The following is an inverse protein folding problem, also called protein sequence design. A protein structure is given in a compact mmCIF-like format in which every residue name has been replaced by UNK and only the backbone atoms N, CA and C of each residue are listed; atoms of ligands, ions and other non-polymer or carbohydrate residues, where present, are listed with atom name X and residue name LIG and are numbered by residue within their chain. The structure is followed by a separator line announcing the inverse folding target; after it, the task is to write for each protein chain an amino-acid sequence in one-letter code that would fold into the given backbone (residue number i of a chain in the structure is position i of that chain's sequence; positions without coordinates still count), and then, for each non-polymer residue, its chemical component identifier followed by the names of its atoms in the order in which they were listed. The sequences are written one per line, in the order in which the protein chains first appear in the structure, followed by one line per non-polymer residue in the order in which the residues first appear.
data_IF_285115233674
#
_entry.id   IF_285115233674
#
_cell.length_a   1.000
_cell.length_b   1.000
_cell.length_c   1.000
_cell.angle_alpha   90.00
_cell.angle_beta   90.00
_cell.angle_gamma   90.00
#
_symmetry.space_group_name_H-M   'P 1'
#
loop_
_entity.id
_entity.type
_entity.pdbx_description
1 polymer ?
#
# COMPACT_ATOMS: atom_id res chain seq x y z
N UNK A 1 13.35 -50.90 -53.70
CA UNK A 1 12.49 -50.40 -54.22
C UNK A 1 11.09 -49.56 -53.55
N UNK A 2 11.47 -48.60 -52.62
CA UNK A 2 10.55 -47.57 -52.14
C UNK A 2 10.50 -46.00 -52.57
N UNK A 3 9.33 -45.94 -52.72
CA UNK A 3 9.56 -44.68 -53.11
C UNK A 3 9.35 -43.14 -52.01
N UNK A 4 9.74 -42.43 -53.23
CA UNK A 4 10.05 -40.65 -52.38
C UNK A 4 8.77 -40.38 -51.61
N UNK A 5 8.67 -39.37 -50.46
CA UNK A 5 7.79 -38.13 -50.25
C UNK A 5 8.50 -37.18 -49.38
N UNK A 6 8.86 -36.40 -50.41
CA UNK A 6 9.48 -34.75 -49.25
C UNK A 6 7.91 -34.03 -49.40
N UNK A 7 8.08 -33.77 -48.56
CA UNK A 7 7.19 -32.35 -47.87
C UNK A 7 6.70 -32.47 -46.76
N UNK A 8 8.35 -31.35 -46.24
CA UNK A 8 7.60 -29.78 -45.70
C UNK A 8 9.02 -29.44 -45.12
N UNK A 9 9.13 -28.61 -45.77
CA UNK A 9 10.22 -27.15 -45.98
C UNK A 9 9.50 -26.26 -45.01
N UNK A 10 9.93 -26.03 -43.79
CA UNK A 10 9.71 -23.87 -43.60
C UNK A 10 8.18 -24.26 -43.17
N UNK A 11 8.58 -24.33 -41.74
CA UNK A 11 7.38 -23.26 -40.95
C UNK A 11 8.88 -22.51 -40.32
N UNK A 12 9.17 -21.42 -40.76
CA UNK A 12 9.15 -19.95 -40.18
C UNK A 12 9.49 -19.94 -38.80
N UNK A 13 10.23 -19.95 -38.06
CA UNK A 13 11.24 -18.43 -37.84
C UNK A 13 10.11 -17.36 -37.04
N UNK A 14 9.45 -17.89 -36.20
CA UNK A 14 8.63 -17.01 -35.27
C UNK A 14 9.06 -17.40 -34.03
N UNK A 15 10.03 -17.93 -33.27
CA UNK A 15 10.56 -17.72 -32.46
C UNK A 15 11.77 -16.28 -32.03
N UNK A 16 10.99 -15.65 -32.54
CA UNK A 16 11.61 -13.99 -32.22
C UNK A 16 10.69 -13.80 -30.90
N UNK A 17 11.90 -13.16 -30.01
CA UNK A 17 11.68 -11.75 -29.38
C UNK A 17 10.72 -12.20 -28.76
N UNK A 18 10.50 -13.77 -27.15
CA UNK A 18 10.30 -12.98 -26.04
C UNK A 18 11.19 -12.95 -25.02
N UNK A 19 12.50 -11.91 -25.33
CA UNK A 19 13.13 -11.27 -24.59
C UNK A 19 11.68 -10.45 -23.94
N UNK A 20 10.92 -11.04 -22.47
CA UNK A 20 10.87 -10.58 -21.57
C UNK A 20 12.11 -9.15 -21.31
N UNK A 21 12.03 -8.50 -21.49
CA UNK A 21 12.42 -7.15 -20.85
C UNK A 21 11.78 -7.21 -19.43
N UNK A 22 12.04 -7.41 -18.49
CA UNK A 22 11.48 -7.63 -17.10
C UNK A 22 12.44 -6.32 -17.01
N UNK A 23 11.42 -5.21 -17.50
CA UNK A 23 11.33 -3.89 -16.91
C UNK A 23 11.36 -4.11 -15.83
N UNK A 24 12.23 -4.47 -14.67
CA UNK A 24 12.16 -3.89 -13.37
C UNK A 24 12.32 -2.12 -13.55
N UNK A 25 11.37 -1.83 -13.29
CA UNK A 25 10.72 -0.57 -12.73
C UNK A 25 11.46 -0.46 -11.42
N UNK A 26 12.45 0.33 -12.16
CA UNK A 26 13.62 0.83 -10.73
C UNK A 26 13.19 0.87 -9.47
N UNK A 27 12.66 0.50 -8.82
CA UNK A 27 12.24 0.51 -7.29
C UNK A 27 13.33 -0.61 -6.34
N UNK A 28 14.28 -0.85 -5.83
CA UNK A 28 15.35 -1.35 -5.59
C UNK A 28 15.26 -1.28 -4.11
N UNK A 29 14.35 -0.55 -3.77
CA UNK A 29 14.38 -0.38 -2.51
C UNK A 29 13.64 -1.10 -1.70
N UNK A 30 14.71 -1.93 -0.60
CA UNK A 30 13.55 -2.71 0.32
C UNK A 30 12.72 -2.50 0.80
N UNK A 31 11.57 -3.32 0.61
CA UNK A 31 10.55 -2.61 2.00
C UNK A 31 10.49 -3.30 2.84
N UNK A 32 10.76 -2.97 4.15
CA UNK A 32 10.81 -3.62 5.72
C UNK A 32 9.42 -3.27 6.17
N UNK A 33 8.49 -4.79 6.40
CA UNK A 33 7.51 -4.03 7.13
C UNK A 33 7.28 -3.49 8.67
N UNK A 34 7.09 -2.63 9.06
CA UNK A 34 6.78 -1.93 10.24
C UNK A 34 5.60 -2.06 11.31
N UNK A 35 4.60 -2.32 10.82
CA UNK A 35 3.93 -2.67 11.46
C UNK A 35 2.49 -3.86 11.18
N UNK A 36 1.63 -4.60 11.53
CA UNK A 36 1.21 -5.43 11.24
C UNK A 36 -0.15 -5.85 12.08
N UNK A 37 -1.60 -5.79 12.12
CA UNK A 37 -2.65 -5.69 13.06
C UNK A 37 -4.10 -5.78 12.50
N UNK A 38 -4.84 -6.10 13.18
CA UNK A 38 -5.77 -6.50 12.88
C UNK A 38 -6.73 -4.95 12.23
N UNK A 39 -7.12 -5.18 11.69
CA UNK A 39 -8.10 -4.11 11.27
C UNK A 39 -9.21 -3.74 12.48
N UNK A 40 -9.41 -4.84 13.26
CA UNK A 40 -10.71 -5.16 14.19
C UNK A 40 -10.11 -4.98 15.47
N UNK A 41 -8.41 -4.58 15.52
CA UNK A 41 -7.99 -4.63 16.90
C UNK A 41 -8.71 -4.32 18.28
N UNK A 42 -8.71 -4.46 19.46
CA UNK A 42 -9.08 -3.69 20.25
C UNK A 42 -8.23 -2.88 20.98
N UNK A 43 -6.99 -2.95 20.53
CA UNK A 43 -6.08 -1.75 20.70
C UNK A 43 -5.94 -0.42 20.12
N UNK A 44 -6.40 0.54 20.30
CA UNK A 44 -6.43 1.82 20.06
C UNK A 44 -4.93 2.62 19.29
N UNK A 45 -4.36 1.69 19.13
CA UNK A 45 -3.25 2.29 18.88
C UNK A 45 -2.11 1.42 18.55
N UNK A 46 -1.24 0.84 17.43
CA UNK A 46 0.35 0.56 17.58
C UNK A 46 1.21 1.46 16.92
N UNK A 47 2.80 1.17 17.30
CA UNK A 47 3.72 1.88 16.46
C UNK A 47 5.03 0.98 16.94
N UNK A 48 5.65 2.03 15.42
CA UNK A 48 7.26 1.47 15.71
C UNK A 48 8.18 1.82 15.37
N UNK A 49 9.58 2.11 15.83
CA UNK A 49 10.62 3.13 15.41
C UNK A 49 10.98 2.79 13.88
N UNK A 50 11.14 3.72 13.07
CA UNK A 50 11.75 4.11 11.80
C UNK A 50 12.90 4.73 11.52
N UNK A 51 13.79 4.73 12.95
CA UNK A 51 15.08 5.17 12.57
C UNK A 51 14.64 6.99 12.24
N UNK A 52 16.29 7.49 12.70
CA UNK A 52 16.41 8.84 12.07
C UNK A 52 15.56 9.57 12.75
N UNK A 53 15.28 9.26 14.01
CA UNK A 53 14.00 10.50 15.07
C UNK A 53 12.86 10.54 14.46
N UNK A 54 12.39 9.11 13.44
CA UNK A 54 11.35 9.03 13.18
C UNK A 54 10.24 7.93 13.68
N UNK A 55 9.17 7.94 14.06
CA UNK A 55 7.90 6.77 14.00
C UNK A 55 6.91 6.92 13.13
N UNK A 56 6.11 5.47 13.07
CA UNK A 56 4.91 5.12 12.81
C UNK A 56 4.26 5.03 13.74
N UNK A 57 2.65 5.65 13.67
CA UNK A 57 1.76 5.03 14.29
C UNK A 57 0.88 5.13 13.86
N UNK A 58 0.08 4.14 13.82
CA UNK A 58 -1.33 3.60 13.77
C UNK A 58 -2.37 3.57 14.61
N UNK A 59 -3.16 4.91 14.31
CA UNK A 59 -4.28 5.28 15.59
C UNK A 59 -5.30 4.96 15.10
N UNK A 60 -6.16 4.77 15.71
CA UNK A 60 -7.86 4.34 15.65
C UNK A 60 -8.36 5.60 15.70
N UNK A 61 -9.39 6.33 15.53
CA UNK A 61 -10.31 7.64 15.04
C UNK A 61 -11.40 6.83 15.14
N UNK A 62 -12.48 7.16 15.83
CA UNK A 62 -13.93 6.01 16.18
C UNK A 62 -14.67 6.28 15.41
N UNK A 63 -14.58 7.48 14.39
CA UNK A 63 -15.38 7.20 13.51
C UNK A 63 -15.11 7.37 11.90
N UNK A 64 -13.78 7.62 11.69
CA UNK A 64 -13.14 7.37 10.48
C UNK A 64 -11.91 5.98 10.33
N UNK A 65 -11.83 5.08 11.14
CA UNK A 65 -11.26 4.37 11.14
C UNK A 65 -9.99 4.25 11.84
N UNK A 66 -8.53 3.75 11.30
CA UNK A 66 -6.99 4.00 11.39
C UNK A 66 -6.71 5.26 10.78
N UNK A 67 -5.85 5.85 11.17
CA UNK A 67 -4.84 6.80 11.07
C UNK A 67 -3.31 6.42 11.04
N UNK A 68 -2.97 6.33 9.57
CA UNK A 68 -1.07 5.96 9.65
C UNK A 68 -0.22 7.25 10.03
N UNK A 69 0.37 7.19 10.60
CA UNK A 69 1.48 8.41 10.90
C UNK A 69 2.39 8.48 11.05
N UNK A 70 3.35 9.28 10.42
CA UNK A 70 4.72 9.29 10.42
C UNK A 70 5.28 10.94 11.56
N UNK A 71 5.72 10.82 12.74
CA UNK A 71 5.73 11.71 13.57
C UNK A 71 7.40 11.81 13.72
N UNK A 72 8.51 12.76 13.81
CA UNK A 72 9.55 13.25 14.13
C UNK A 72 10.08 13.67 15.69
N UNK A 73 9.95 13.20 16.49
CA UNK A 73 10.53 12.83 17.65
C UNK A 73 11.42 14.23 17.96
N UNK A 74 12.31 15.22 16.83
CA UNK A 74 13.10 16.55 17.02
C UNK A 74 12.02 17.65 16.70
N UNK A 75 10.72 17.36 16.52
CA UNK A 75 9.60 18.36 16.08
C UNK A 75 8.41 18.36 17.29
N UNK A 76 8.60 19.29 18.62
CA UNK A 76 7.88 19.42 19.35
C UNK A 76 6.26 19.28 18.94
N UNK A 77 6.00 20.14 17.31
CA UNK A 77 4.70 20.23 17.49
C UNK A 77 4.06 18.19 17.01
N UNK A 78 4.56 17.32 16.70
CA UNK A 78 4.60 16.09 16.52
C UNK A 78 4.12 16.71 15.00
N UNK A 79 4.23 17.35 14.01
CA UNK A 79 3.88 17.18 12.87
C UNK A 79 3.41 15.53 11.40
N UNK A 80 2.61 15.07 11.38
CA UNK A 80 2.85 13.97 10.79
C UNK A 80 3.27 14.16 9.52
N UNK A 81 4.45 13.72 9.39
CA UNK A 81 5.47 13.93 7.66
C UNK A 81 4.53 13.16 6.65
N UNK A 82 3.51 12.80 6.46
CA UNK A 82 2.91 12.03 5.35
C UNK A 82 1.81 13.24 4.86
N UNK A 83 1.55 14.41 5.52
CA UNK A 83 0.35 15.45 5.45
C UNK A 83 1.01 16.05 3.96
N UNK A 84 0.54 15.93 2.86
CA UNK A 84 0.62 16.28 1.60
C UNK A 84 0.36 18.07 1.55
N UNK A 85 -0.49 19.24 2.73
CA UNK A 85 -0.82 19.95 2.58
C UNK A 85 -2.18 20.57 2.59
N UNK A 86 -2.56 21.76 2.61
CA UNK A 86 -4.03 22.33 3.22
C UNK A 86 -5.34 22.16 1.86
N UNK A 87 -4.92 21.62 0.97
CA UNK A 87 -6.18 21.43 0.12
C UNK A 87 -6.53 20.32 -0.67
N UNK A 88 -6.19 19.19 0.72
CA UNK A 88 -7.08 17.55 0.24
C UNK A 88 -8.09 17.94 0.82
N UNK A 89 -8.95 17.59 -0.12
CA UNK A 89 -10.51 17.09 -0.25
C UNK A 89 -10.89 15.69 -0.39
N UNK A 90 -11.31 15.39 1.10
CA UNK A 90 -11.66 13.57 1.49
C UNK A 90 -10.56 13.19 2.26
N UNK A 91 -10.59 12.16 1.79
CA UNK A 91 -9.83 11.26 3.22
C UNK A 91 -8.11 11.08 2.32
N UNK A 92 -7.69 11.08 3.32
CA UNK A 92 -6.69 11.52 3.36
C UNK A 92 -5.87 10.64 2.70
N UNK A 93 -4.36 10.21 2.19
CA UNK A 93 -4.02 8.92 1.39
C UNK A 93 -3.41 7.89 2.60
N UNK A 94 -3.20 8.95 3.87
CA UNK A 94 -2.92 7.61 4.97
C UNK A 94 -3.97 7.33 6.04
N UNK A 95 -4.87 7.61 5.40
CA UNK A 95 -6.48 7.16 6.36
C UNK A 95 -6.59 5.96 5.89
N UNK A 96 -7.31 4.92 7.06
CA UNK A 96 -8.07 3.68 6.57
C UNK A 96 -9.14 3.88 7.15
N UNK A 97 -9.88 3.43 6.22
CA UNK A 97 -11.34 3.50 6.27
C UNK A 97 -12.41 2.82 5.43
N UNK A 98 -13.25 1.99 5.86
CA UNK A 98 -13.72 1.07 5.38
C UNK A 98 -14.60 1.95 3.84
N UNK A 99 -15.15 2.45 4.07
CA UNK A 99 -15.93 3.84 2.99
C UNK A 99 -17.60 4.58 3.40
N UNK A 100 -17.78 4.91 2.65
CA UNK A 100 -19.13 5.10 2.48
C UNK A 100 -20.09 4.43 1.20
N UNK A 101 -21.09 4.49 0.87
CA UNK A 101 -21.87 4.52 -0.16
C UNK A 101 -21.75 4.95 -1.46
N UNK A 102 -21.09 6.65 -1.60
CA UNK A 102 -20.71 6.94 -2.65
C UNK A 102 -18.95 7.40 -2.89
N UNK A 103 -18.38 6.88 -1.68
CA UNK A 103 -17.03 6.71 -2.01
C UNK A 103 -16.54 5.47 -1.47
N UNK A 104 -16.24 4.20 -2.53
CA UNK A 104 -16.53 2.57 -2.76
C UNK A 104 -15.64 2.63 -2.02
N UNK A 105 -14.92 1.07 -2.02
CA UNK A 105 -13.98 0.49 -0.96
C UNK A 105 -12.69 1.47 -1.33
N UNK A 106 -12.18 1.77 -0.16
CA UNK A 106 -10.18 2.35 -0.33
C UNK A 106 -9.62 1.31 -0.74
N UNK A 107 -8.71 1.33 -2.04
CA UNK A 107 -7.66 0.46 -2.45
C UNK A 107 -6.94 -0.07 -1.27
N UNK A 108 -7.01 -1.42 -2.13
CA UNK A 108 -6.21 -2.25 -0.88
C UNK A 108 -4.40 -2.07 -0.47
N UNK A 109 -4.10 -1.57 -1.79
CA UNK A 109 -2.92 -0.73 -1.61
C UNK A 109 -2.52 0.68 -1.72
N UNK A 110 -1.63 0.89 -0.93
CA UNK A 110 -1.00 2.99 -1.11
C UNK A 110 0.07 2.66 -0.81
N UNK A 111 1.42 3.55 -2.19
CA UNK A 111 2.61 4.02 -1.20
C UNK A 111 2.71 5.76 -1.25
N UNK A 112 3.16 6.02 0.01
CA UNK A 112 2.68 7.50 -0.21
C UNK A 112 4.25 7.52 0.56
N UNK A 113 4.81 8.80 -0.26
CA UNK A 113 6.59 9.30 -0.16
C UNK A 113 6.44 10.68 0.70
N UNK A 114 7.21 10.60 1.33
CA UNK A 114 7.45 11.57 2.19
C UNK A 114 9.13 12.21 2.46
N UNK A 115 9.40 13.47 3.15
CA UNK A 115 10.90 13.73 2.84
C UNK A 115 11.17 13.84 1.76
N UNK A 116 10.56 14.74 0.70
CA UNK A 116 10.86 15.26 -0.52
C UNK A 116 11.48 14.06 -1.64
N UNK A 117 10.29 13.06 -0.75
CA UNK A 117 10.61 11.68 -1.87
C UNK A 117 11.59 10.36 -1.49
N UNK A 118 12.07 10.72 -0.61
CA UNK A 118 13.64 9.91 0.04
C UNK A 118 13.10 8.40 0.75
N UNK A 119 11.78 8.66 1.41
CA UNK A 119 11.36 8.02 2.39
C UNK A 119 9.25 7.83 1.66
N UNK A 120 9.33 6.01 2.13
CA UNK A 120 7.80 5.45 1.57
C UNK A 120 7.38 4.90 2.51
N UNK A 121 6.12 5.15 2.43
CA UNK A 121 5.07 3.96 3.66
C UNK A 121 4.34 3.47 2.11
N UNK A 122 4.02 1.96 2.38
CA UNK A 122 3.30 1.41 2.13
C UNK A 122 2.29 0.29 2.51
N UNK A 123 0.87 1.12 2.34
CA UNK A 123 -0.30 0.42 3.71
C UNK A 123 -0.92 -0.29 2.93
N UNK A 124 -0.93 -1.97 3.26
CA UNK A 124 -1.63 -2.76 2.49
C UNK A 124 -3.11 -3.50 3.63
N UNK A 125 -4.28 -3.34 3.08
CA UNK A 125 -5.20 -4.57 3.77
C UNK A 125 -5.32 -5.70 3.00
N UNK A 126 -5.10 -6.86 4.19
CA UNK A 126 -5.30 -7.90 3.76
C UNK A 126 -6.01 -8.66 4.07
N UNK A 127 -6.90 -9.12 3.09
CA UNK A 127 -8.38 -9.70 3.28
C UNK A 127 -9.22 -8.69 3.77
N UNK A 128 -9.19 -7.77 4.24
CA UNK A 128 -10.22 -6.84 4.33
C UNK A 128 -11.46 -7.34 4.12
N UNK A 129 -12.48 -7.57 4.40
CA UNK A 129 -14.34 -7.42 4.30
C UNK A 129 -14.77 -6.34 5.08
N UNK A 130 -15.60 -5.90 4.63
CA UNK A 130 -16.22 -4.64 5.21
C UNK A 130 -17.82 -5.14 5.50
N UNK A 131 -18.79 -4.18 6.23
CA UNK A 131 -20.49 -4.65 5.79
C UNK A 131 -21.18 -3.32 5.69
N UNK A 132 -22.21 -3.19 5.28
CA UNK A 132 -22.54 -1.97 5.75
C UNK A 132 -23.41 -1.66 6.89
N UNK A 133 -22.97 -0.36 7.21
CA UNK A 133 -22.98 0.09 8.72
C UNK A 133 -24.23 1.36 8.55
N UNK A 134 -25.55 1.17 8.59
CA UNK A 134 -26.33 2.05 9.04
C UNK A 134 -26.96 2.68 6.79
N UNK A 135 -27.46 3.28 6.84
CA UNK A 135 -27.74 3.95 5.39
C UNK A 135 -26.67 4.25 4.34
N UNK A 136 -25.71 4.84 4.95
CA UNK A 136 -24.40 5.01 4.07
C UNK A 136 -23.24 4.97 4.20
N UNK A 137 -22.82 4.16 5.38
CA UNK A 137 -21.29 3.71 5.49
C UNK A 137 -21.26 2.32 5.54
N UNK A 138 -19.90 2.45 5.41
CA UNK A 138 -19.38 0.69 5.53
C UNK A 138 -18.47 0.50 6.98
N UNK A 139 -18.31 -0.63 7.41
CA UNK A 139 -16.90 -0.38 8.55
C UNK A 139 -16.37 -1.88 8.27
N UNK A 140 -15.31 -2.42 8.75
CA UNK A 140 -14.75 -3.62 8.52
C UNK A 140 -15.24 -4.60 9.45
N UNK A 141 -14.86 -5.75 8.91
CA UNK A 141 -15.72 -6.92 10.28
C UNK A 141 -14.35 -7.63 10.17
N UNK A 142 -13.32 -7.71 9.37
CA UNK A 142 -12.17 -8.57 9.31
C UNK A 142 -10.98 -8.36 8.28
N UNK A 143 -9.65 -8.61 8.53
CA UNK A 143 -8.88 -8.53 8.03
C UNK A 143 -7.87 -7.71 8.08
N UNK A 144 -6.82 -7.56 7.95
CA UNK A 144 -5.64 -6.88 8.48
C UNK A 144 -4.68 -5.49 7.85
N UNK A 145 -4.07 -4.62 8.63
CA UNK A 145 -3.30 -3.57 8.07
C UNK A 145 -1.91 -4.00 8.15
N UNK A 146 -1.44 -4.02 7.21
CA UNK A 146 -0.02 -4.15 6.95
C UNK A 146 0.79 -3.17 6.82
N UNK A 147 1.83 -2.23 7.34
CA UNK A 147 2.50 -1.10 7.26
C UNK A 147 3.98 -1.40 6.53
N UNK A 148 4.32 -1.18 5.35
CA UNK A 148 5.45 -0.63 5.06
C UNK A 148 6.21 0.36 5.15
N UNK A 149 7.84 0.46 5.60
CA UNK A 149 8.65 1.31 5.38
C UNK A 149 9.83 1.24 3.99
N UNK A 150 10.34 2.13 3.15
CA UNK A 150 11.70 2.08 2.37
C UNK A 150 12.28 3.21 2.43
N UNK A 151 13.29 3.27 2.40
CA UNK A 151 14.35 4.63 2.23
C UNK A 151 15.45 4.53 1.45
N UNK A 152 15.44 5.44 0.65
CA UNK A 152 16.45 5.37 -0.19
C UNK A 152 17.25 6.35 0.38
N UNK A 153 19.25 5.46 0.53
CA UNK A 153 20.06 6.54 1.46
C UNK A 153 20.91 7.30 0.32
#
# INVERSE_FOLDING_TARGET
MKRISSVLIIVVLLINVCTLRAVASGDSAEWRKVLGFDVMANERSHNADLGNHCRIVAGWKSDLGWEIEVLNYGDETGENLLYDGNNWHGLQPWMVWAGTKHQQIYPDERVITYNKGKSRIRIVLVDCQTRQKGSNSFEFVSGKIEVFHSHEE
#
